data_IF_910530914001
#
_entry.id   IF_910530914001
#
_cell.length_a   1.000
_cell.length_b   1.000
_cell.length_c   1.000
_cell.angle_alpha   90.00
_cell.angle_beta   90.00
_cell.angle_gamma   90.00
#
_symmetry.space_group_name_H-M   'P 1'
#
loop_
_entity.id
_entity.type
_entity.pdbx_description
1 polymer ?
#
# COMPACT_ATOMS: atom_id res chain seq x y z
N UNK A 1 -2.08 5.24 -13.12
CA UNK A 1 -0.44 4.49 -12.35
C UNK A 1 -1.02 4.83 -11.12
N UNK A 2 -0.32 3.66 -9.67
CA UNK A 2 -0.65 3.90 -8.82
C UNK A 2 0.18 4.52 -7.85
N UNK A 3 0.30 4.56 -6.72
CA UNK A 3 1.21 4.72 -5.42
C UNK A 3 1.06 3.99 -4.59
N UNK A 4 2.19 3.32 -3.75
CA UNK A 4 2.08 2.92 -2.08
C UNK A 4 2.89 3.13 -1.61
N UNK A 5 2.23 3.95 -0.47
CA UNK A 5 3.31 4.80 0.77
C UNK A 5 2.82 3.79 1.84
N UNK A 6 4.04 3.87 3.15
CA UNK A 6 3.79 3.44 4.71
C UNK A 6 4.10 4.60 5.05
N UNK A 7 3.59 4.53 6.22
CA UNK A 7 3.75 5.25 7.46
C UNK A 7 5.39 5.34 8.08
N UNK A 8 6.14 4.32 7.60
CA UNK A 8 7.78 4.38 7.72
C UNK A 8 7.86 5.42 6.95
N UNK A 9 7.88 5.57 6.30
CA UNK A 9 8.81 6.60 4.82
C UNK A 9 8.62 5.72 3.54
N UNK A 10 8.28 4.09 3.54
CA UNK A 10 8.64 3.59 2.24
C UNK A 10 7.82 4.31 0.97
N UNK A 11 8.04 4.16 -0.42
CA UNK A 11 7.04 4.48 -1.08
C UNK A 11 7.72 3.59 -2.24
N UNK A 12 6.68 3.58 -3.26
CA UNK A 12 6.49 2.46 -4.45
C UNK A 12 6.10 3.31 -5.37
N UNK A 13 6.59 4.15 -6.29
CA UNK A 13 5.65 4.38 -7.58
C UNK A 13 5.54 3.47 -8.70
N UNK A 14 5.01 3.99 -9.88
CA UNK A 14 4.94 3.23 -11.14
C UNK A 14 3.94 2.19 -11.16
N UNK A 15 3.19 1.55 -10.38
CA UNK A 15 2.34 0.67 -10.45
C UNK A 15 1.39 0.52 -11.19
N UNK A 16 1.07 -0.48 -12.45
CA UNK A 16 0.15 -0.21 -13.05
C UNK A 16 -1.41 -0.48 -12.90
N UNK A 17 -1.75 -0.88 -12.07
CA UNK A 17 -2.88 -1.68 -12.02
C UNK A 17 -3.28 -1.10 -10.34
N UNK A 18 -4.89 -1.11 -9.66
CA UNK A 18 -4.72 -1.39 -7.95
C UNK A 18 -4.56 -2.62 -8.14
N UNK A 19 -4.83 -3.66 -8.48
CA UNK A 19 -4.96 -5.17 -8.20
C UNK A 19 -2.98 -5.26 -7.66
N UNK A 20 -2.09 -5.29 -8.79
CA UNK A 20 -0.87 -4.90 -8.50
C UNK A 20 -0.51 -4.01 -6.89
N UNK A 21 -1.18 -3.14 -6.93
CA UNK A 21 -0.56 -2.43 -5.35
C UNK A 21 -1.06 -3.34 -4.61
N UNK A 22 -2.77 -3.72 -4.20
CA UNK A 22 -2.99 -4.58 -3.43
C UNK A 22 -2.15 -5.79 -3.29
N UNK A 23 -2.05 -6.63 -4.29
CA UNK A 23 -0.75 -7.71 -3.94
C UNK A 23 0.42 -7.09 -3.11
N UNK A 24 1.43 -6.23 -3.88
CA UNK A 24 2.34 -5.41 -3.16
C UNK A 24 1.78 -5.37 -1.39
N UNK A 25 0.76 -4.66 -1.05
CA UNK A 25 0.76 -4.86 0.09
C UNK A 25 0.53 -6.27 0.93
N UNK A 26 0.25 -7.29 0.53
CA UNK A 26 -0.05 -8.33 0.74
C UNK A 26 1.67 -9.39 0.93
N UNK A 27 2.38 -8.48 -0.07
CA UNK A 27 4.05 -8.90 0.40
C UNK A 27 4.84 -8.18 1.42
N UNK A 28 4.08 -6.62 1.80
CA UNK A 28 4.95 -6.21 3.02
C UNK A 28 4.33 -6.92 4.56
N UNK A 29 3.34 -8.37 4.76
CA UNK A 29 3.38 -8.88 6.09
C UNK A 29 1.37 -8.85 5.64
N UNK A 30 1.36 -9.40 6.84
CA UNK A 30 -0.33 -9.31 7.34
C UNK A 30 -0.85 -8.11 7.03
N UNK A 31 -1.75 -7.65 5.96
CA UNK A 31 -2.60 -6.79 6.06
C UNK A 31 -3.76 -7.03 6.97
N UNK A 32 -4.25 -5.86 7.35
CA UNK A 32 -5.81 -5.55 7.89
C UNK A 32 -6.80 -4.61 7.21
N UNK A 33 -7.58 -4.81 6.37
CA UNK A 33 -8.43 -3.36 5.82
C UNK A 33 -8.76 -2.39 6.86
N UNK A 34 -8.55 -1.22 6.47
CA UNK A 34 -9.00 -0.50 7.48
C UNK A 34 -9.76 1.18 6.81
N UNK A 35 -9.49 0.96 5.43
CA UNK A 35 -10.43 1.64 4.65
C UNK A 35 -9.91 1.75 3.14
N UNK A 36 -11.05 1.97 2.47
CA UNK A 36 -11.13 1.93 0.96
C UNK A 36 -9.38 0.90 0.05
N UNK A 37 -8.70 1.97 0.21
CA UNK A 37 -7.11 1.75 -0.03
C UNK A 37 -6.52 2.14 1.05
N UNK A 38 -6.72 1.59 2.48
CA UNK A 38 -5.86 2.16 3.48
C UNK A 38 -5.79 0.85 3.92
N UNK A 39 -4.43 0.28 4.42
CA UNK A 39 -4.32 -1.29 5.38
C UNK A 39 -3.46 -0.80 6.40
N UNK A 40 -3.64 -1.49 8.02
CA UNK A 40 -2.85 -1.81 8.68
C UNK A 40 -1.72 -2.85 8.17
N UNK A 41 -0.52 -3.16 8.76
CA UNK A 41 0.47 -4.20 8.26
C UNK A 41 0.83 -4.47 9.46
N UNK A 42 1.14 -5.97 9.51
CA UNK A 42 2.48 -6.09 10.77
C UNK A 42 3.56 -7.20 9.52
N UNK A 43 4.78 -6.30 9.58
CA UNK A 43 5.94 -7.21 9.30
C UNK A 43 6.37 -8.25 9.84
N UNK A 44 7.52 -9.21 9.35
CA UNK A 44 7.72 -10.52 9.73
C UNK A 44 8.81 -9.80 10.81
N UNK A 45 9.13 -8.32 11.34
CA UNK A 45 9.76 -8.18 12.36
C UNK A 45 8.39 -8.15 13.74
N UNK A 46 7.05 -8.09 13.41
CA UNK A 46 6.15 -7.54 14.20
C UNK A 46 6.17 -5.62 14.22
N UNK A 47 6.17 -5.70 13.53
CA UNK A 47 6.37 -4.11 13.08
C UNK A 47 5.14 -3.63 12.79
N UNK A 48 4.27 -2.26 13.40
CA UNK A 48 2.66 -1.75 12.83
C UNK A 48 3.07 -0.49 12.20
N UNK A 49 2.63 -0.71 11.00
CA UNK A 49 2.35 0.52 10.09
C UNK A 49 1.20 0.58 9.40
N UNK A 50 1.14 1.84 8.79
CA UNK A 50 -0.44 1.68 7.86
C UNK A 50 0.46 1.54 6.37
N UNK A 51 -0.04 1.05 5.33
CA UNK A 51 0.17 1.06 3.85
C UNK A 51 -1.24 2.02 3.60
N UNK A 52 -1.43 2.85 2.24
CA UNK A 52 -2.00 3.35 1.20
C UNK A 52 -1.82 3.03 0.05
N UNK A 53 -2.75 2.67 -0.79
CA UNK A 53 -2.63 3.19 -2.14
C UNK A 53 -3.21 3.95 -2.39
N UNK A 54 -2.45 5.10 -3.52
CA UNK A 54 -3.34 6.10 -3.43
C UNK A 54 -2.95 6.26 -5.55
N UNK A 55 -4.22 6.51 -6.43
CA UNK A 55 -4.16 6.99 -7.42
C UNK A 55 -3.83 7.68 -8.05
N UNK A 56 -2.21 7.52 -8.79
CA UNK A 56 -1.62 8.82 -9.40
C UNK A 56 -1.38 9.44 -10.51
N UNK A 57 -2.82 8.77 -11.46
CA UNK A 57 -3.20 9.36 -12.60
C UNK A 57 -3.91 11.02 -12.16
N UNK A 58 -3.45 12.10 -12.87
CA UNK A 58 -4.49 13.49 -12.93
C UNK A 58 -5.67 13.06 -13.38
N UNK A 59 -6.45 13.35 -12.48
CA UNK A 59 -7.59 13.47 -13.04
C UNK A 59 -7.50 14.83 -14.10
N UNK A 60 -7.93 14.00 -15.14
CA UNK A 60 -8.10 14.44 -16.58
C UNK A 60 -8.68 15.74 -17.13
#
# INVERSE_FOLDING_TARGET
>A
MWALTTSHGMRVDGIRSEHDGRQAIHMLGLPRVIGPYSWQVVDNQGRHFVAELRNTRPNG
#
